data_IF_339664003440
#
_entry.id   IF_339664003440
#
_cell.length_a   1.000
_cell.length_b   1.000
_cell.length_c   1.000
_cell.angle_alpha   90.00
_cell.angle_beta   90.00
_cell.angle_gamma   90.00
#
_symmetry.space_group_name_H-M   'P 1'
#
loop_
_entity.id
_entity.type
_entity.pdbx_description
1 polymer ?
#
# COMPACT_ATOMS: atom_id res chain seq x y z
N UNK A 1 19.79 11.48 8.64
CA UNK A 1 19.01 11.43 8.65
C UNK A 1 18.41 12.78 8.69
N UNK A 2 18.16 13.73 9.86
CA UNK A 2 17.38 14.83 9.38
C UNK A 2 17.56 16.00 8.32
N UNK A 3 18.73 15.59 8.03
CA UNK A 3 19.56 16.39 6.85
C UNK A 3 18.62 15.92 5.44
N UNK A 4 18.77 14.26 5.21
CA UNK A 4 17.90 13.74 4.30
C UNK A 4 16.57 14.57 4.31
N UNK A 5 15.53 14.02 5.25
CA UNK A 5 14.41 14.41 5.28
C UNK A 5 14.10 15.96 5.32
N UNK A 6 15.08 17.23 5.45
CA UNK A 6 14.85 18.21 5.47
C UNK A 6 14.80 18.39 3.83
N UNK A 7 15.90 17.67 3.12
CA UNK A 7 16.46 17.50 1.46
C UNK A 7 14.84 17.14 0.69
N UNK A 8 14.46 15.91 1.44
CA UNK A 8 13.26 15.40 1.00
C UNK A 8 12.07 16.58 0.89
N UNK A 9 11.64 17.34 1.96
CA UNK A 9 10.84 18.26 2.29
C UNK A 9 10.94 19.34 1.21
N UNK A 10 12.31 19.67 1.15
CA UNK A 10 12.19 20.67 -0.14
C UNK A 10 11.74 20.34 -0.98
N UNK A 11 12.29 18.89 -2.03
CA UNK A 11 12.09 18.84 -2.75
C UNK A 11 10.88 18.46 -3.24
N UNK A 12 9.73 18.01 -2.52
CA UNK A 12 8.71 17.48 -2.76
C UNK A 12 7.47 19.08 -2.82
N UNK A 13 8.26 20.16 -2.06
CA UNK A 13 7.71 21.26 -2.00
C UNK A 13 7.43 21.69 -3.11
N UNK A 14 9.29 21.56 -3.60
CA UNK A 14 8.92 22.39 -5.40
C UNK A 14 7.99 21.78 -6.02
N UNK A 15 7.80 20.78 -5.83
CA UNK A 15 6.79 20.14 -7.03
C UNK A 15 5.39 20.19 -7.03
N UNK A 16 5.09 20.73 -5.87
CA UNK A 16 3.78 21.01 -4.90
C UNK A 16 2.71 21.89 -6.32
N UNK A 17 3.50 22.90 -6.25
CA UNK A 17 2.40 23.88 -7.54
C UNK A 17 2.57 22.93 -9.02
N UNK A 18 3.03 22.53 -9.62
CA UNK A 18 2.95 21.64 -10.61
C UNK A 18 1.33 20.61 -10.29
N UNK A 19 1.14 19.75 -9.85
CA UNK A 19 0.74 18.92 -9.53
C UNK A 19 -0.94 18.95 -8.90
N UNK A 20 -0.72 18.58 -9.99
CA UNK A 20 -3.00 18.24 -10.55
C UNK A 20 -3.42 17.16 -10.04
N UNK A 21 -2.87 16.18 -9.82
CA UNK A 21 -3.41 14.58 -9.25
C UNK A 21 -3.97 15.27 -7.78
N UNK A 22 -4.71 14.48 -7.54
CA UNK A 22 -5.36 14.56 -6.29
C UNK A 22 -4.92 12.97 -5.58
N UNK A 23 -4.43 12.49 -6.35
CA UNK A 23 -4.05 10.95 -5.87
C UNK A 23 -3.28 10.51 -4.56
N UNK A 24 -2.86 9.68 -4.44
CA UNK A 24 -1.99 8.73 -3.38
C UNK A 24 -0.06 9.22 -3.52
N UNK A 25 0.31 8.48 -4.67
CA UNK A 25 1.61 7.81 -4.72
C UNK A 25 2.24 8.97 -5.54
N UNK A 26 1.57 9.60 -6.50
CA UNK A 26 1.92 11.06 -7.88
C UNK A 26 1.10 12.11 -7.19
N UNK A 27 0.35 12.21 -6.22
CA UNK A 27 -0.90 12.91 -5.55
C UNK A 27 -1.14 13.52 -4.22
N UNK A 28 -1.76 15.01 -4.58
CA UNK A 28 -1.87 15.64 -3.25
C UNK A 28 -1.44 15.22 -1.76
N UNK A 29 -2.59 13.48 -1.95
CA UNK A 29 -3.31 12.71 -1.04
C UNK A 29 -1.40 12.27 -0.47
N UNK A 30 -0.93 11.88 -1.32
CA UNK A 30 0.71 11.30 -0.78
C UNK A 30 1.32 12.69 -0.38
N UNK A 31 1.05 13.53 -0.67
CA UNK A 31 2.02 15.10 0.57
C UNK A 31 1.11 15.13 1.45
N UNK A 32 0.24 15.21 1.35
CA UNK A 32 -0.71 15.70 2.74
C UNK A 32 -0.14 14.53 3.66
N UNK A 33 -0.15 13.07 3.18
CA UNK A 33 0.39 11.93 4.52
C UNK A 33 1.54 12.36 4.50
N UNK A 34 2.93 13.06 3.84
CA UNK A 34 4.08 13.42 4.04
C UNK A 34 4.13 14.25 5.11
N UNK A 35 3.33 15.28 4.73
CA UNK A 35 3.70 16.61 5.70
C UNK A 35 3.06 16.59 7.14
N UNK A 36 2.11 15.56 7.21
CA UNK A 36 1.37 15.34 8.69
C UNK A 36 2.57 14.65 9.23
N UNK A 37 2.97 13.56 8.89
CA UNK A 37 4.48 12.76 9.48
C UNK A 37 5.64 13.80 9.98
N UNK A 38 5.90 14.69 8.94
CA UNK A 38 7.05 15.63 9.11
C UNK A 38 6.72 16.53 10.12
N UNK A 39 5.45 16.73 10.18
CA UNK A 39 5.20 18.01 11.57
C UNK A 39 5.49 17.13 12.51
N UNK A 40 4.79 15.64 12.83
CA UNK A 40 4.70 15.20 13.92
C UNK A 40 6.22 14.75 14.29
N UNK A 41 6.75 14.55 13.04
CA UNK A 41 8.59 14.10 13.36
C UNK A 41 9.00 15.61 13.97
N UNK A 42 8.81 16.47 13.47
CA UNK A 42 9.50 17.60 14.24
C UNK A 42 9.06 18.09 15.34
N UNK A 43 8.31 17.51 15.74
CA UNK A 43 7.14 18.40 17.32
C UNK A 43 6.82 19.60 17.09
N UNK A 44 6.21 19.80 15.81
CA UNK A 44 5.67 20.87 15.80
C UNK A 44 4.11 20.73 15.70
N UNK A 45 3.71 20.73 16.81
CA UNK A 45 2.18 19.88 17.44
C UNK A 45 1.42 21.51 17.04
N UNK A 46 1.26 22.62 16.29
CA UNK A 46 0.39 23.60 16.27
C UNK A 46 0.74 23.91 14.88
N UNK A 47 -0.40 23.35 13.61
CA UNK A 47 -0.88 23.97 12.37
C UNK A 47 0.36 23.49 11.33
N UNK A 48 -0.11 22.48 10.48
CA UNK A 48 0.42 22.54 9.77
C UNK A 48 -1.08 22.96 8.44
N UNK A 49 -0.78 23.79 8.66
CA UNK A 49 -1.96 24.55 7.13
C UNK A 49 -1.18 23.96 6.08
N UNK A 50 -0.44 23.89 5.61
CA UNK A 50 -0.29 23.24 4.33
C UNK A 50 -0.83 21.61 4.10
N UNK A 51 -0.57 20.66 5.23
CA UNK A 51 -1.35 19.39 5.25
C UNK A 51 -2.53 19.78 5.53
N UNK A 52 -2.90 20.78 5.90
CA UNK A 52 -4.90 21.14 6.22
C UNK A 52 -5.46 21.46 5.00
N UNK A 53 -4.58 22.42 4.30
CA UNK A 53 -5.29 23.06 2.76
C UNK A 53 -5.08 21.94 2.19
N UNK A 54 -3.89 20.97 1.74
CA UNK A 54 -4.22 20.43 1.00
C UNK A 54 -4.64 19.27 0.78
N UNK A 55 -5.12 18.80 2.36
CA UNK A 55 -6.16 17.66 2.81
C UNK A 55 -7.92 18.44 1.92
N UNK A 56 -8.34 19.15 2.71
CA UNK A 56 -9.39 20.28 2.15
C UNK A 56 -9.36 20.64 0.75
N UNK A 57 -8.17 20.71 -0.29
CA UNK A 57 -8.25 20.49 -1.60
C UNK A 57 -8.66 18.99 -2.59
N UNK A 58 -7.95 17.90 -1.53
CA UNK A 58 -8.42 16.60 -1.60
C UNK A 58 -9.98 16.36 -1.29
N UNK A 59 -10.21 16.38 -0.60
CA UNK A 59 -11.55 16.17 0.10
C UNK A 59 -12.98 17.03 -0.59
N UNK A 60 -12.55 18.25 -1.54
CA UNK A 60 -13.69 18.73 -2.50
C UNK A 60 -13.22 18.52 -3.54
N UNK A 61 -12.36 17.13 -4.32
CA UNK A 61 -12.08 17.18 -5.35
C UNK A 61 -12.32 15.01 -5.72
N UNK A 62 -12.33 14.41 -4.33
CA UNK A 62 -12.79 13.05 -4.28
C UNK A 62 -14.00 13.01 -4.40
N UNK A 63 -15.21 13.36 -5.20
CA UNK A 63 -16.56 12.96 -5.05
C UNK A 63 -16.35 13.19 -6.88
N UNK A 64 -15.27 13.72 -7.71
CA UNK A 64 -15.21 13.74 -8.84
C UNK A 64 -14.17 12.31 -9.48
N UNK A 65 -13.43 11.71 -8.76
CA UNK A 65 -12.30 10.91 -9.33
C UNK A 65 -13.18 9.59 -9.55
N UNK A 66 -12.79 9.11 -10.62
CA UNK A 66 -13.78 8.37 -11.70
C UNK A 66 -13.14 6.46 -11.80
N UNK A 67 -11.64 6.68 -10.95
CA UNK A 67 -11.18 5.63 -11.29
C UNK A 67 -10.86 5.11 -9.48
N UNK A 68 -11.32 3.88 -9.11
CA UNK A 68 -11.12 2.86 -8.18
C UNK A 68 -9.59 2.65 -7.27
N UNK A 69 -8.58 2.95 -8.33
CA UNK A 69 -7.15 2.29 -8.31
C UNK A 69 -6.98 3.17 -6.76
N UNK A 70 -5.31 2.41 -6.37
CA UNK A 70 -4.41 2.82 -5.36
C UNK A 70 -4.00 4.18 -5.51
N UNK A 71 -3.40 4.07 -6.59
CA UNK A 71 -2.67 4.68 -7.55
C UNK A 71 -3.19 6.26 -7.63
N UNK A 72 -4.19 6.56 -8.26
CA UNK A 72 -4.77 7.80 -8.20
C UNK A 72 -6.24 8.22 -8.36
N UNK A 73 -6.58 6.77 -7.74
CA UNK A 73 -8.34 6.83 -7.26
C UNK A 73 -8.21 6.51 -6.40
N UNK A 74 -10.01 6.35 -6.38
CA UNK A 74 -10.95 6.33 -4.87
C UNK A 74 -10.46 5.55 -3.55
N UNK A 75 -9.54 4.36 -4.06
CA UNK A 75 -9.13 3.32 -2.97
C UNK A 75 -7.92 4.22 -2.14
N UNK A 76 -6.93 4.99 -2.83
CA UNK A 76 -5.56 5.74 -2.32
C UNK A 76 -5.89 6.64 -1.53
N UNK A 77 -7.13 7.44 -2.40
CA UNK A 77 -7.25 8.78 -1.50
C UNK A 77 -8.01 7.80 -0.02
N UNK A 78 -8.92 7.04 0.03
CA UNK A 78 -9.46 6.79 1.07
C UNK A 78 -8.40 5.71 2.15
N UNK A 79 -7.49 4.81 1.72
CA UNK A 79 -6.98 4.28 2.56
C UNK A 79 -5.96 5.91 2.96
N UNK A 80 -5.53 6.89 2.25
CA UNK A 80 -4.97 7.93 2.72
C UNK A 80 -5.59 8.68 3.89
N UNK A 81 -7.15 8.87 4.19
CA UNK A 81 -7.72 9.53 5.23
C UNK A 81 -8.07 8.39 6.15
N UNK A 82 -7.99 7.23 6.22
CA UNK A 82 -8.03 6.12 7.14
C UNK A 82 -6.70 6.56 7.74
N UNK A 83 -5.31 6.28 7.27
CA UNK A 83 -4.27 6.48 7.41
C UNK A 83 -4.28 7.80 8.91
N UNK A 84 -4.76 8.97 8.61
CA UNK A 84 -4.73 10.11 8.69
C UNK A 84 -5.34 10.09 9.80
N UNK A 85 -6.68 9.08 10.31
CA UNK A 85 -7.64 8.87 11.00
C UNK A 85 -7.07 7.97 12.40
N UNK A 86 -6.47 6.80 11.76
CA UNK A 86 -5.70 5.76 12.72
C UNK A 86 -4.85 6.27 12.92
N UNK A 87 -3.86 7.29 12.48
CA UNK A 87 -2.78 7.93 13.23
C UNK A 87 -2.61 9.22 14.15
N UNK A 88 -4.49 9.37 14.55
CA UNK A 88 -4.82 10.78 15.42
C UNK A 88 -4.26 11.89 14.81
N UNK A 89 -4.16 11.94 13.43
CA UNK A 89 -4.01 13.36 12.56
C UNK A 89 -4.85 14.32 12.47
N UNK A 90 -6.42 13.54 12.07
CA UNK A 90 -7.60 14.25 11.91
C UNK A 90 -8.79 13.28 12.50
N UNK A 91 -10.04 14.14 13.09
CA UNK A 91 -10.84 13.70 12.98
C UNK A 91 -12.10 14.07 12.27
N UNK A 92 -12.30 12.58 12.01
CA UNK A 92 -13.48 12.50 10.84
C UNK A 92 -14.52 11.48 10.79
N UNK A 93 -15.77 12.46 10.30
CA UNK A 93 -17.26 11.80 10.73
C UNK A 93 -17.16 10.65 9.93
N UNK A 94 -17.96 9.58 10.33
CA UNK A 94 -17.86 8.11 9.73
C UNK A 94 -18.82 8.83 8.55
N UNK A 95 -19.65 9.97 8.12
CA UNK A 95 -20.63 10.15 7.12
C UNK A 95 -19.75 10.63 5.91
N UNK A 96 -18.43 11.24 6.00
CA UNK A 96 -17.78 12.18 4.70
C UNK A 96 -17.55 11.22 4.06
N UNK A 97 -17.08 9.63 4.37
CA UNK A 97 -16.53 8.72 3.64
C UNK A 97 -17.88 7.80 2.75
N UNK A 98 -18.85 7.85 3.14
CA UNK A 98 -20.18 7.08 2.46
C UNK A 98 -20.06 7.53 1.07
N UNK A 99 -20.02 8.59 0.26
CA UNK A 99 -19.97 8.79 -1.04
C UNK A 99 -18.77 8.20 -1.67
N UNK A 100 -17.57 7.96 -1.07
CA UNK A 100 -16.06 7.71 -1.31
C UNK A 100 -16.67 6.01 -1.90
N UNK A 101 -16.67 6.21 -0.36
CA UNK A 101 -17.21 3.84 -0.46
C UNK A 101 -18.00 3.43 -1.05
N UNK A 102 -19.20 4.06 -1.66
CA UNK A 102 -20.32 3.68 -2.17
C UNK A 102 -19.73 3.46 -3.83
N UNK A 103 -19.13 4.86 -4.29
CA UNK A 103 -18.48 4.93 -5.44
C UNK A 103 -17.13 3.65 -5.98
N UNK A 104 -16.21 4.01 -4.80
CA UNK A 104 -15.33 2.71 -5.33
C UNK A 104 -15.91 1.11 -4.72
N UNK A 105 -17.30 0.56 -4.25
CA UNK A 105 -17.76 -0.42 -3.90
C UNK A 105 -18.57 -0.87 -5.01
N UNK A 106 -18.79 0.32 -5.82
CA UNK A 106 -19.58 -0.11 -7.34
C UNK A 106 -19.20 -0.19 -8.14
N UNK A 107 -17.46 0.39 -8.75
CA UNK A 107 -17.03 0.33 -10.04
C UNK A 107 -16.13 -1.19 -9.88
N UNK A 108 -14.58 -1.18 -10.81
CA UNK A 108 -13.69 -2.52 -10.67
C UNK A 108 -13.42 -2.99 -9.31
N UNK A 109 -13.11 -3.50 -9.14
CA UNK A 109 -12.54 -4.58 -7.77
C UNK A 109 -10.75 -4.54 -8.27
N UNK A 110 -10.50 -4.71 -9.23
CA UNK A 110 -9.11 -4.64 -9.41
C UNK A 110 -8.58 -3.47 -10.62
N UNK A 111 -7.79 -1.95 -10.11
CA UNK A 111 -7.51 -1.62 -11.33
C UNK A 111 -6.25 -1.83 -11.86
N UNK A 112 -6.01 -2.16 -12.88
CA UNK A 112 -4.68 -2.40 -13.87
C UNK A 112 -3.77 -1.05 -13.86
N UNK A 113 -3.44 -0.46 -12.96
CA UNK A 113 -3.35 1.24 -13.13
C UNK A 113 -1.48 1.43 -13.39
N UNK A 114 -1.10 2.44 -14.09
CA UNK A 114 0.13 3.01 -14.54
C UNK A 114 1.23 1.84 -13.81
N UNK A 115 1.30 1.94 -12.49
CA UNK A 115 2.54 1.36 -11.43
C UNK A 115 1.53 0.33 -10.51
N UNK A 116 0.63 0.35 -10.56
CA UNK A 116 0.17 -0.29 -9.55
C UNK A 116 -1.45 -1.33 -9.98
N UNK A 117 -1.37 -2.75 -10.14
CA UNK A 117 -2.75 -3.59 -10.02
C UNK A 117 -2.82 -4.43 -8.93
N UNK A 118 -3.79 -3.60 -8.21
CA UNK A 118 -4.26 -4.35 -6.98
C UNK A 118 -5.94 -4.21 -6.75
N UNK A 119 -6.33 -5.54 -6.00
CA UNK A 119 -7.54 -5.54 -5.29
C UNK A 119 -7.61 -4.38 -4.47
N UNK A 120 -8.33 -2.68 -5.28
CA UNK A 120 -7.76 -1.73 -4.37
C UNK A 120 -9.15 -1.21 -3.68
N UNK A 121 -10.62 -2.22 -3.69
CA UNK A 121 -11.65 -1.91 -2.32
C UNK A 121 -10.87 -2.95 -0.85
N UNK A 122 -10.40 -4.33 -1.38
CA UNK A 122 -10.04 -4.66 -0.50
C UNK A 122 -8.38 -3.83 0.45
N UNK A 123 -7.99 -3.28 -0.30
CA UNK A 123 -6.79 -2.41 0.53
C UNK A 123 -7.52 -1.67 1.39
N UNK A 124 -8.04 -0.91 0.81
CA UNK A 124 -9.48 -0.01 1.51
C UNK A 124 -9.83 -0.05 2.74
N UNK A 125 -11.00 -1.16 2.19
CA UNK A 125 -11.22 -2.04 3.28
C UNK A 125 -11.07 -2.45 4.70
N UNK A 126 -9.58 -2.90 4.61
CA UNK A 126 -8.54 -3.21 5.59
C UNK A 126 -7.74 -2.21 6.19
N UNK A 127 -7.96 -0.74 5.24
CA UNK A 127 -6.98 0.29 6.42
C UNK A 127 -8.29 0.91 7.11
N UNK A 128 -9.05 0.96 7.07
CA UNK A 128 -10.58 1.50 8.15
C UNK A 128 -9.95 1.09 9.84
N UNK A 129 -10.06 2.14 10.66
CA UNK A 129 -9.85 1.86 11.88
C UNK A 129 -11.38 1.69 11.99
N UNK A 130 -11.18 1.03 13.50
CA UNK A 130 -12.78 0.73 13.91
C UNK A 130 -13.29 -0.38 13.56
N UNK A 131 -12.84 -1.41 12.25
CA UNK A 131 -13.34 -3.04 12.47
C UNK A 131 -14.66 -2.68 11.48
N UNK A 132 -15.16 -3.74 11.71
CA UNK A 132 -16.19 -4.18 10.54
C UNK A 132 -17.24 -3.82 10.79
N UNK A 133 -17.62 -2.76 12.30
CA UNK A 133 -18.74 -2.15 12.64
C UNK A 133 -19.10 -1.04 11.70
N UNK A 134 -18.19 -0.33 11.33
CA UNK A 134 -17.93 0.95 10.94
C UNK A 134 -18.48 0.89 8.91
N UNK A 135 -19.04 -0.15 8.67
CA UNK A 135 -19.37 -0.11 7.25
C UNK A 135 -20.74 -1.26 7.34
N UNK A 136 -21.54 -0.38 7.01
CA UNK A 136 -22.96 -0.98 6.65
C UNK A 136 -23.06 -2.20 6.38
N UNK A 137 -22.46 -2.26 5.08
CA UNK A 137 -22.35 -3.32 3.85
C UNK A 137 -21.01 -4.22 3.87
N UNK A 138 -20.27 -3.86 4.75
CA UNK A 138 -18.94 -4.98 5.09
C UNK A 138 -19.04 -6.29 4.33
N UNK A 139 -19.73 -7.35 5.38
CA UNK A 139 -19.94 -8.43 4.75
C UNK A 139 -20.34 -8.43 2.65
N UNK A 140 -20.97 -7.90 2.63
CA UNK A 140 -21.33 -7.58 0.91
C UNK A 140 -20.10 -7.21 0.19
N UNK A 141 -19.50 -6.40 1.07
CA UNK A 141 -17.99 -5.96 0.21
C UNK A 141 -17.15 -7.53 0.49
N UNK A 142 -17.30 -7.90 1.36
CA UNK A 142 -15.84 -8.85 1.65
C UNK A 142 -16.28 -10.57 1.04
N UNK A 143 -17.22 -10.70 0.37
CA UNK A 143 -18.30 -11.61 -0.39
C UNK A 143 -18.09 -11.10 -1.84
N UNK A 144 -18.42 -10.21 -2.22
CA UNK A 144 -17.62 -9.41 -3.48
C UNK A 144 -15.99 -9.44 -3.66
N UNK A 145 -15.30 -9.06 -2.46
CA UNK A 145 -13.66 -9.18 -3.05
C UNK A 145 -13.15 -10.82 -2.92
N UNK A 146 -13.90 -11.52 -2.30
CA UNK A 146 -13.86 -13.16 -2.39
C UNK A 146 -14.19 -13.51 -3.90
N UNK A 147 -15.16 -13.18 -4.27
CA UNK A 147 -15.52 -13.35 -5.19
C UNK A 147 -14.44 -12.86 -6.34
N UNK A 148 -13.99 -11.98 -6.54
CA UNK A 148 -12.82 -11.78 -7.30
C UNK A 148 -12.00 -12.35 -7.15
N UNK A 149 -11.27 -12.47 -5.97
CA UNK A 149 -9.93 -13.41 -5.62
C UNK A 149 -10.28 -14.11 -6.58
N UNK A 150 -11.35 -15.31 -6.26
CA UNK A 150 -12.04 -16.61 -6.78
C UNK A 150 -11.38 -16.36 -8.32
N UNK A 151 -12.19 -15.54 -9.18
CA UNK A 151 -12.08 -15.30 -10.60
C UNK A 151 -10.56 -14.72 -10.96
N UNK A 152 -10.14 -14.13 -9.98
CA UNK A 152 -8.52 -14.11 -10.68
C UNK A 152 -7.49 -15.53 -10.31
N UNK A 153 -7.91 -16.50 -9.21
CA UNK A 153 -7.54 -17.78 -8.96
C UNK A 153 -7.91 -18.24 -9.67
N UNK A 154 -9.09 -18.21 -10.48
CA UNK A 154 -9.36 -19.61 -11.25
C UNK A 154 -9.03 -19.77 -12.87
N UNK A 155 -8.36 -17.69 -12.91
CA UNK A 155 -7.80 -17.20 -14.28
C UNK A 155 -6.36 -17.82 -14.20
N UNK A 156 -6.06 -18.22 -12.66
CA UNK A 156 -4.98 -18.85 -13.08
C UNK A 156 -4.14 -20.12 -14.34
N UNK A 157 -5.68 -20.55 -14.38
CA UNK A 157 -5.74 -21.71 -15.65
C UNK A 157 -5.80 -21.18 -16.94
N UNK A 158 -5.86 -19.50 -17.15
CA UNK A 158 -5.88 -19.55 -18.55
C UNK A 158 -4.70 -18.73 -19.36
N UNK A 159 -3.37 -19.16 -18.44
CA UNK A 159 -2.21 -19.06 -18.59
C UNK A 159 -1.04 -17.72 -18.93
N UNK A 160 -2.35 -16.43 -18.16
CA UNK A 160 -1.85 -14.80 -18.15
C UNK A 160 -1.25 -14.90 -16.87
N UNK A 161 0.21 -14.39 -17.17
CA UNK A 161 0.38 -14.02 -15.73
C UNK A 161 0.20 -12.51 -15.21
N UNK A 162 -0.11 -12.92 -13.86
CA UNK A 162 -0.62 -12.03 -12.85
C UNK A 162 0.42 -10.76 -12.08
N UNK A 163 0.35 -10.07 -11.99
CA UNK A 163 1.14 -9.01 -11.64
C UNK A 163 1.13 -9.15 -9.99
N UNK A 164 2.60 -9.16 -9.34
CA UNK A 164 2.85 -9.52 -8.53
C UNK A 164 2.28 -8.97 -7.26
N UNK A 165 1.78 -7.46 -7.61
CA UNK A 165 1.20 -6.62 -6.32
C UNK A 165 0.16 -7.07 -6.88
N UNK A 166 -0.63 -7.78 -7.33
CA UNK A 166 -2.32 -7.97 -7.27
C UNK A 166 -2.47 -9.14 -6.44
N UNK A 167 -1.75 -10.10 -6.59
CA UNK A 167 -1.10 -11.08 -5.54
C UNK A 167 -1.17 -11.11 -4.04
N UNK A 168 -0.14 -9.51 -3.72
CA UNK A 168 0.14 -8.99 -2.74
C UNK A 168 -1.13 -8.65 -2.13
N UNK A 169 -2.10 -7.74 -3.09
CA UNK A 169 -2.88 -7.23 -2.21
C UNK A 169 -4.09 -8.72 -1.88
N UNK A 170 -4.32 -9.34 -2.73
CA UNK A 170 -5.03 -10.91 -2.60
C UNK A 170 -4.60 -11.41 -1.35
N UNK A 171 -3.50 -11.53 -1.54
CA UNK A 171 -2.87 -12.55 -0.10
C UNK A 171 -2.87 -11.85 1.47
N UNK A 172 -2.88 -10.24 1.35
CA UNK A 172 -3.15 -9.28 2.41
C UNK A 172 -4.49 -9.98 2.87
N UNK A 173 -5.44 -9.07 1.80
CA UNK A 173 -6.75 -9.41 2.32
C UNK A 173 -7.03 -10.84 2.88
N UNK A 174 -6.85 -11.91 1.99
CA UNK A 174 -7.28 -13.12 2.64
C UNK A 174 -6.73 -13.50 4.36
N UNK A 175 -5.33 -12.93 4.21
CA UNK A 175 -4.56 -12.81 5.97
C UNK A 175 -5.14 -12.86 6.96
N UNK A 176 -5.57 -10.95 6.16
CA UNK A 176 -6.17 -10.39 7.58
C UNK A 176 -7.70 -10.80 7.63
N UNK A 177 -8.21 -11.23 6.55
CA UNK A 177 -9.73 -12.17 7.11
C UNK A 177 -9.89 -13.16 8.03
N UNK A 178 -8.21 -14.24 7.58
CA UNK A 178 -8.53 -15.00 8.71
C UNK A 178 -7.90 -14.67 10.62
N UNK A 179 -7.11 -13.60 10.30
CA UNK A 179 -6.77 -12.97 11.77
C UNK A 179 -8.07 -12.35 12.32
N UNK A 180 -8.99 -11.92 11.78
CA UNK A 180 -10.45 -11.37 12.36
C UNK A 180 -11.17 -12.22 11.87
N UNK A 181 -11.02 -13.72 11.89
CA UNK A 181 -11.90 -14.80 12.16
C UNK A 181 -13.26 -14.91 11.45
N UNK A 182 -12.92 -14.25 9.95
CA UNK A 182 -13.47 -13.86 8.58
C UNK A 182 -13.49 -14.58 7.80
N UNK A 183 -14.94 -15.84 7.05
CA UNK A 183 -14.41 -16.21 6.11
C UNK A 183 -13.47 -17.40 5.76
N UNK A 184 -12.94 -17.95 6.97
CA UNK A 184 -11.28 -18.06 7.14
C UNK A 184 -11.10 -19.65 6.63
N UNK A 185 -12.57 -20.94 6.03
CA UNK A 185 -12.56 -21.56 5.21
C UNK A 185 -12.15 -20.57 3.41
N UNK A 186 -13.07 -20.12 3.22
CA UNK A 186 -13.03 -19.54 1.95
C UNK A 186 -11.57 -18.56 1.87
N UNK A 187 -11.04 -18.57 2.63
CA UNK A 187 -9.97 -17.21 2.89
C UNK A 187 -8.75 -19.09 2.30
N UNK A 188 -8.61 -20.05 3.20
CA UNK A 188 -7.86 -20.91 3.54
C UNK A 188 -7.76 -21.43 1.62
N UNK A 189 -8.62 -21.63 1.31
CA UNK A 189 -8.76 -22.16 0.29
C UNK A 189 -8.28 -21.51 -0.75
N UNK A 190 -8.31 -19.94 -1.01
CA UNK A 190 -8.12 -19.30 -1.85
C UNK A 190 -6.33 -19.21 -1.54
N UNK A 191 -5.98 -18.91 -0.36
CA UNK A 191 -4.48 -18.34 -0.23
C UNK A 191 -3.97 -20.06 -0.43
N UNK A 192 -4.20 -21.38 -0.42
CA UNK A 192 -3.99 -22.62 -1.17
C UNK A 192 -4.11 -22.26 -2.97
N UNK A 193 -5.01 -21.69 -3.39
CA UNK A 193 -4.65 -21.85 -5.03
C UNK A 193 -3.73 -20.61 -5.18
N UNK A 194 -3.33 -19.44 -4.41
CA UNK A 194 -1.91 -18.62 -4.48
C UNK A 194 -0.91 -18.99 -4.58
N UNK A 195 -0.91 -19.72 -3.71
CA UNK A 195 0.68 -20.83 -3.23
C UNK A 195 0.71 -21.77 -4.23
N UNK A 196 -0.18 -22.63 -4.85
CA UNK A 196 -0.07 -23.05 -5.88
C UNK A 196 0.25 -22.74 -7.06
N UNK A 197 -0.46 -21.30 -7.25
CA UNK A 197 -0.01 -20.54 -8.37
C UNK A 197 1.56 -20.28 -8.12
N UNK A 198 1.91 -19.68 -7.28
CA UNK A 198 3.06 -19.15 -6.97
C UNK A 198 4.40 -20.70 -7.48
N UNK A 199 4.03 -22.05 -6.89
CA UNK A 199 4.97 -22.51 -7.52
C UNK A 199 5.17 -22.98 -9.08
N UNK A 200 4.22 -22.54 -9.84
CA UNK A 200 3.95 -22.40 -11.75
C UNK A 200 4.73 -21.16 -12.30
N UNK A 201 4.88 -20.19 -11.53
CA UNK A 201 5.12 -18.34 -11.64
C UNK A 201 6.08 -18.88 -12.68
N UNK A 202 6.05 -18.15 -13.63
CA UNK A 202 7.04 -18.03 -14.22
C UNK A 202 7.69 -17.21 -14.64
N UNK A 203 9.05 -17.04 -14.57
CA UNK A 203 9.81 -15.85 -14.83
C UNK A 203 10.00 -14.87 -13.32
N UNK A 204 9.54 -15.41 -12.00
CA UNK A 204 9.46 -14.73 -11.04
C UNK A 204 10.88 -13.93 -10.93
N UNK A 205 11.97 -14.75 -11.35
CA UNK A 205 13.13 -13.73 -10.93
C UNK A 205 13.13 -12.32 -11.91
N UNK A 206 12.19 -12.03 -12.64
CA UNK A 206 12.07 -10.99 -13.89
C UNK A 206 11.01 -9.87 -13.39
N UNK A 207 10.75 -10.20 -12.00
CA UNK A 207 9.05 -9.56 -11.78
C UNK A 207 10.22 -8.55 -10.39
N UNK A 208 9.47 -7.20 -10.65
CA UNK A 208 9.70 -6.23 -9.51
C UNK A 208 9.97 -6.38 -8.15
N UNK A 209 11.49 -6.50 -8.02
CA UNK A 209 12.30 -7.25 -6.55
C UNK A 209 11.10 -6.65 -5.37
N UNK A 210 11.15 -5.39 -5.30
CA UNK A 210 10.07 -4.88 -4.58
C UNK A 210 8.52 -5.14 -4.27
N UNK A 211 8.08 -6.02 -5.05
CA UNK A 211 6.90 -6.91 -4.68
C UNK A 211 6.99 -8.44 -4.25
N UNK A 212 8.22 -8.76 -5.13
CA UNK A 212 9.07 -9.79 -4.44
C UNK A 212 9.12 -10.08 -3.26
N UNK A 213 9.77 -9.02 -2.36
CA UNK A 213 10.20 -8.32 -0.96
C UNK A 213 8.83 -8.56 -0.28
N UNK A 214 7.89 -7.65 -1.12
CA UNK A 214 6.24 -7.44 -0.07
C UNK A 214 5.61 -9.49 -0.10
N UNK A 215 5.73 -10.07 -1.26
CA UNK A 215 5.31 -11.32 -0.89
C UNK A 215 5.62 -12.35 -0.12
N UNK A 216 7.64 -11.98 0.10
CA UNK A 216 7.81 -12.63 1.31
C UNK A 216 7.46 -12.52 2.15
N UNK A 217 7.34 -10.72 2.68
CA UNK A 217 6.47 -10.73 4.01
C UNK A 217 5.70 -11.29 4.49
N UNK A 218 4.66 -11.39 3.24
CA UNK A 218 3.32 -11.90 3.68
C UNK A 218 3.34 -13.11 4.20
N UNK A 219 4.23 -14.34 3.58
CA UNK A 219 4.41 -15.27 3.63
C UNK A 219 4.71 -15.61 5.01
N UNK A 220 5.57 -14.99 5.39
CA UNK A 220 6.25 -15.08 6.81
C UNK A 220 5.42 -14.55 8.05
N UNK A 221 3.97 -13.75 7.29
CA UNK A 221 2.87 -13.76 8.68
C UNK A 221 1.96 -15.29 8.92
N UNK A 222 2.37 -16.04 7.74
CA UNK A 222 1.61 -17.66 7.75
C UNK A 222 2.30 -18.23 8.77
N UNK A 223 1.62 -19.04 9.31
CA UNK A 223 2.27 -20.22 10.19
C UNK A 223 2.99 -21.39 9.43
N UNK A 224 4.09 -21.81 9.52
CA UNK A 224 5.07 -22.91 8.97
C UNK A 224 4.82 -24.40 8.97
N UNK A 225 3.70 -24.59 9.07
CA UNK A 225 2.60 -26.05 8.77
C UNK A 225 2.55 -26.18 7.64
N UNK A 226 2.85 -25.59 6.57
CA UNK A 226 2.33 -25.87 5.42
C UNK A 226 3.34 -26.40 4.53
N UNK A 227 3.34 -27.76 3.87
CA UNK A 227 4.70 -28.25 3.21
C UNK A 227 4.64 -26.67 1.51
N UNK A 228 3.62 -26.16 1.46
CA UNK A 228 3.13 -25.44 0.13
C UNK A 228 4.06 -24.20 0.42
N UNK A 229 3.76 -23.76 1.65
CA UNK A 229 4.17 -22.22 1.67
C UNK A 229 5.89 -22.55 1.87
N UNK A 230 6.70 -23.90 2.46
CA UNK A 230 7.87 -24.02 2.39
C UNK A 230 8.69 -23.87 1.16
N UNK A 231 7.68 -24.68 0.46
CA UNK A 231 8.57 -24.59 -0.72
C UNK A 231 7.99 -23.40 -1.46
N UNK A 232 7.44 -22.94 -1.98
CA UNK A 232 6.94 -21.27 -2.16
C UNK A 232 9.01 -20.24 -2.05
N UNK A 233 8.29 -20.57 -0.51
CA UNK A 233 9.61 -19.49 0.49
C UNK A 233 11.07 -20.44 -0.18
N UNK A 234 11.33 -20.72 -0.03
CA UNK A 234 12.48 -21.69 -0.64
C UNK A 234 12.62 -20.97 -2.09
N UNK A 235 11.55 -21.35 -2.68
CA UNK A 235 12.05 -20.47 -4.33
C UNK A 235 12.16 -19.55 -4.45
N UNK A 236 11.32 -18.75 -3.45
CA UNK A 236 11.93 -17.15 -3.35
C UNK A 236 13.31 -16.62 -2.90
N UNK A 237 13.44 -17.27 -1.90
CA UNK A 237 15.15 -17.35 -1.03
C UNK A 237 16.19 -17.07 -2.07
N UNK A 238 15.88 -18.06 -3.70
CA UNK A 238 17.33 -18.17 -4.52
C UNK A 238 17.09 -16.71 -5.14
N UNK A 239 15.94 -15.83 -5.11
CA UNK A 239 16.19 -14.34 -5.39
C UNK A 239 16.80 -13.45 -5.10
N UNK A 240 17.55 -13.37 -3.85
CA UNK A 240 18.15 -12.47 -2.58
C UNK A 240 19.10 -11.67 -3.60
N UNK A 241 19.78 -12.02 -4.37
CA UNK A 241 21.00 -11.04 -5.00
C UNK A 241 20.45 -10.28 -6.46
N UNK A 242 19.59 -9.68 -5.79
CA UNK A 242 19.14 -8.53 -6.60
C UNK A 242 19.20 -7.28 -6.75
N UNK A 243 19.76 -5.98 -7.24
CA UNK A 243 19.93 -4.46 -7.11
C UNK A 243 19.01 -3.70 -7.21
N UNK A 244 18.64 -2.99 -6.48
CA UNK A 244 17.24 -2.43 -6.22
C UNK A 244 17.17 -1.07 -7.17
N UNK A 245 16.53 -1.23 -8.21
CA UNK A 245 15.72 -0.39 -9.04
C UNK A 245 14.99 0.99 -8.38
N UNK A 246 14.53 1.97 -8.58
CA UNK A 246 14.03 3.16 -8.34
C UNK A 246 12.26 2.11 -8.01
N UNK A 247 12.25 1.77 -9.14
CA UNK A 247 10.57 1.10 -8.96
C UNK A 247 10.69 0.07 -8.25
N UNK A 248 11.62 -0.71 -7.88
CA UNK A 248 11.47 -1.65 -6.59
C UNK A 248 11.34 -0.84 -5.91
N UNK A 249 12.04 0.18 -4.91
CA UNK A 249 11.96 0.63 -4.00
C UNK A 249 10.51 1.71 -3.97
N UNK A 250 9.67 2.16 -5.23
CA UNK A 250 8.30 2.89 -5.38
C UNK A 250 7.50 1.37 -4.48
N UNK A 251 7.83 0.23 -5.37
CA UNK A 251 6.62 -0.78 -5.12
C UNK A 251 6.70 -1.28 -3.49
N UNK A 252 8.15 -1.38 -3.09
CA UNK A 252 8.18 -1.54 -1.51
C UNK A 252 7.44 -0.77 -0.80
N UNK A 253 8.26 0.68 -0.85
CA UNK A 253 7.77 1.37 0.05
C UNK A 253 6.44 1.68 0.15
N UNK A 254 5.19 2.07 -1.14
CA UNK A 254 3.71 2.19 -0.90
C UNK A 254 3.18 1.29 -0.42
N UNK A 255 3.68 -0.32 -0.89
CA UNK A 255 2.93 -1.07 -0.12
C UNK A 255 2.98 -1.39 1.48
N UNK A 256 4.17 -1.18 1.75
CA UNK A 256 4.88 -1.10 3.33
C UNK A 256 3.55 -0.18 3.91
N UNK A 257 3.85 0.88 3.70
CA UNK A 257 2.57 1.84 4.04
C UNK A 257 0.68 1.28 4.09
N UNK A 258 0.64 0.76 2.54
CA UNK A 258 -0.72 0.48 2.55
C UNK A 258 -1.27 -0.64 3.19
N UNK A 259 -0.56 -1.72 3.24
CA UNK A 259 -0.54 -2.77 4.15
C UNK A 259 0.03 -2.79 5.18
N UNK A 260 0.45 -1.70 5.82
CA UNK A 260 0.97 -1.79 7.31
C UNK A 260 1.83 -2.20 8.04
N UNK A 261 2.56 -2.91 7.18
CA UNK A 261 3.60 -3.78 7.48
C UNK A 261 4.81 -3.44 8.21
N UNK A 262 4.74 -3.18 9.15
CA UNK A 262 6.18 -2.80 9.90
C UNK A 262 6.14 -3.63 11.05
N UNK A 263 6.48 -4.92 10.86
CA UNK A 263 7.04 -6.49 11.72
C UNK A 263 8.17 -5.95 11.84
N UNK A 264 8.91 -6.75 12.96
CA UNK A 264 10.28 -6.64 13.70
C UNK A 264 10.84 -8.01 12.33
N UNK A 265 9.78 -8.94 11.86
CA UNK A 265 10.34 -9.82 11.08
C UNK A 265 10.28 -9.36 9.39
N UNK A 266 10.22 -8.53 9.23
CA UNK A 266 9.76 -8.09 7.49
C UNK A 266 11.35 -7.63 7.12
N UNK A 267 11.49 -7.86 6.22
CA UNK A 267 12.61 -7.52 4.84
C UNK A 267 12.43 -6.02 5.05
N UNK A 268 13.27 -5.49 5.41
CA UNK A 268 13.69 -3.75 5.44
C UNK A 268 14.62 -3.63 4.16
N UNK A 269 14.08 -2.58 3.22
CA UNK A 269 14.60 -1.86 2.14
C UNK A 269 16.05 -1.43 2.77
N UNK A 270 16.91 -2.00 2.08
CA UNK A 270 18.21 -1.38 2.28
C UNK A 270 18.24 0.37 1.65
N UNK A 271 17.82 1.54 1.88
CA UNK A 271 17.46 2.77 1.72
C UNK A 271 19.11 3.65 1.22
N UNK A 272 19.87 3.23 1.40
CA UNK A 272 21.65 3.82 1.88
C UNK A 272 21.66 4.03 0.10
N UNK A 273 21.74 3.43 -0.71
CA UNK A 273 21.77 3.62 -2.11
C UNK A 273 21.04 5.04 -2.61
N UNK A 274 19.36 5.03 -2.20
CA UNK A 274 18.52 6.32 -2.18
C UNK A 274 19.11 7.42 -1.61
N UNK A 275 19.10 7.19 -0.41
CA UNK A 275 20.16 8.45 0.70
C UNK A 275 21.22 8.77 0.18
N UNK A 276 21.89 8.44 -0.86
CA UNK A 276 23.15 9.12 -1.84
C UNK A 276 22.95 9.70 -2.87
N UNK A 277 21.64 9.09 -3.38
CA UNK A 277 21.15 9.95 -4.98
C UNK A 277 20.57 11.00 -4.09
N UNK A 278 19.95 10.96 -2.91
CA UNK A 278 19.61 12.47 -2.11
C UNK A 278 20.53 13.78 -2.43
N UNK A 279 21.96 12.81 -1.85
CA UNK A 279 22.93 14.48 -1.18
C UNK A 279 23.66 14.32 -2.60
N UNK A 280 23.04 13.25 -3.76
CA UNK A 280 23.48 14.07 -5.38
C UNK A 280 22.78 15.12 -5.98
N UNK A 281 21.79 15.21 -5.89
CA UNK A 281 20.39 16.54 -5.81
C UNK A 281 19.94 15.39 -7.18
N UNK A 282 19.80 14.04 -7.15
CA UNK A 282 18.97 13.43 -8.48
C UNK A 282 17.60 14.11 -8.46
N UNK A 283 16.92 15.07 -8.61
CA UNK A 283 15.92 15.37 -8.80
C UNK A 283 14.55 14.70 -9.68
N UNK A 284 14.40 13.82 -10.51
CA UNK A 284 13.80 13.62 -11.26
C UNK A 284 13.33 11.99 -10.74
N UNK A 285 13.38 11.58 -9.65
CA UNK A 285 13.25 10.59 -9.38
C UNK A 285 11.32 10.96 -8.91
N UNK A 286 10.33 10.74 -9.66
CA UNK A 286 9.26 10.93 -9.32
C UNK A 286 8.63 9.72 -8.74
N UNK A 287 7.67 9.94 -7.64
CA UNK A 287 7.25 9.18 -7.06
C UNK A 287 7.62 8.41 -5.46
N UNK A 288 8.99 8.44 -5.92
CA UNK A 288 9.49 7.95 -4.93
C UNK A 288 9.82 8.66 -2.99
N UNK A 289 9.77 10.27 -3.34
CA UNK A 289 10.13 11.05 -2.21
C UNK A 289 9.42 10.84 -1.47
N UNK A 290 7.91 10.28 -1.42
CA UNK A 290 6.95 11.10 -0.60
C UNK A 290 7.18 9.28 0.59
N UNK A 291 6.58 8.45 -0.36
CA UNK A 291 6.94 6.89 0.65
C UNK A 291 8.17 6.96 1.11
N UNK A 292 9.08 7.00 0.61
CA UNK A 292 10.71 7.28 1.55
C UNK A 292 10.26 8.20 2.70
N UNK A 293 10.26 9.65 2.90
CA UNK A 293 10.31 10.35 3.63
C UNK A 293 9.40 9.56 4.80
N UNK A 294 8.17 9.26 4.55
CA UNK A 294 7.75 8.80 5.70
C UNK A 294 7.77 7.56 6.04
N UNK A 295 8.71 6.49 5.14
CA UNK A 295 9.34 5.41 5.92
C UNK A 295 10.64 5.92 7.01
N UNK A 296 11.40 6.69 6.48
CA UNK A 296 12.40 7.45 7.52
C UNK A 296 11.97 8.18 8.46
N UNK A 297 10.56 8.78 8.58
CA UNK A 297 10.13 9.21 9.89
C UNK A 297 9.10 7.68 10.85
N UNK A 298 8.58 7.17 10.21
CA UNK A 298 8.69 5.78 10.78
C UNK A 298 9.50 5.18 11.38
N UNK A 299 10.93 5.21 10.49
CA UNK A 299 11.73 3.95 11.19
C UNK A 299 12.27 4.30 12.56
N UNK A 300 12.21 6.06 12.72
CA UNK A 300 12.11 6.18 13.97
C UNK A 300 11.63 6.36 15.33
N UNK A 301 10.15 6.05 15.06
CA UNK A 301 9.65 5.57 16.01
C UNK A 301 9.76 4.28 16.59
N UNK A 302 10.34 3.63 16.01
CA UNK A 302 10.42 2.16 16.36
C UNK A 302 12.08 1.97 17.02
N UNK A 303 12.83 2.84 16.64
CA UNK A 303 14.35 2.94 17.40
C UNK A 303 14.33 3.82 18.93
N UNK A 304 13.02 4.18 19.09
CA UNK A 304 12.80 4.72 20.30
C UNK A 304 11.99 4.16 21.65
N UNK A 305 11.86 2.84 21.94
CA UNK A 305 11.41 2.02 22.50
C UNK A 305 12.81 1.27 23.38
#
# INVERSE_FOLDING_TARGET
MNKQLFKIADIVTAHLQDMKSIGLTEGKMGLVLFYYEFSRYLSLEIDNHLANNLLDEVLSKAGKVGNNGIELGLAGIGCGINYLIRNEFVEVTEDALIDLEYNLFSGESVDFGINFSMLSPAVYLLSKYGGKEMLGNYDVYVLTLLNTCRYYCLSIYDNKKKPLDLINSMLYFLLELKKQNVHVWEADKLIWKILTYLLDYKDIEKDIYGDTVILFNLLHQMPDTTPLKKEVMARLSNLEDKDWSIEAYRKILWQQILFSQWSDNAIIPEVDKLLYLIDNEIQDLKGIWVPLGIYLMNMNKFKKV
#
